data_IF_498191819356
#
_entry.id   IF_498191819356
#
_cell.length_a   1.000
_cell.length_b   1.000
_cell.length_c   1.000
_cell.angle_alpha   90.00
_cell.angle_beta   90.00
_cell.angle_gamma   90.00
#
_symmetry.space_group_name_H-M   'P 1'
#
loop_
_entity.id
_entity.type
_entity.pdbx_description
1 polymer ?
#
# COMPACT_ATOMS: atom_id res chain seq x y z
N UNK A 1 -16.10 7.50 4.35
CA UNK A 1 -15.99 6.61 3.36
C UNK A 1 -15.61 5.02 3.72
N UNK A 2 -16.27 4.37 3.99
CA UNK A 2 -16.43 2.99 4.49
C UNK A 2 -15.52 2.13 3.79
N UNK A 3 -15.38 0.50 3.73
CA UNK A 3 -14.85 -0.46 3.18
C UNK A 3 -13.52 -0.33 2.11
N UNK A 4 -12.55 -0.45 3.05
CA UNK A 4 -11.58 -1.58 2.00
C UNK A 4 -10.54 -2.52 2.89
N UNK A 5 -11.32 -2.70 4.29
CA UNK A 5 -10.53 -4.03 4.91
C UNK A 5 -10.68 -5.24 3.90
N UNK A 6 -9.62 -5.19 2.72
CA UNK A 6 -9.27 -6.39 1.74
C UNK A 6 -9.01 -7.40 3.21
N UNK A 7 -9.38 -8.49 3.04
CA UNK A 7 -8.73 -9.60 4.22
C UNK A 7 -7.67 -9.75 3.84
N UNK A 8 -6.39 -9.42 4.53
CA UNK A 8 -5.63 -9.66 4.32
C UNK A 8 -5.17 -10.61 5.29
N UNK A 9 -6.17 -10.57 6.39
CA UNK A 9 -5.78 -12.37 7.07
C UNK A 9 -6.11 -13.60 6.30
N UNK A 10 -5.31 -13.91 6.36
CA UNK A 10 -4.91 -15.50 5.63
C UNK A 10 -4.46 -15.57 4.14
N UNK A 11 -3.61 -13.63 3.55
CA UNK A 11 -2.85 -13.71 2.38
C UNK A 11 -1.54 -14.28 2.73
N UNK A 12 -1.02 -15.10 1.34
CA UNK A 12 0.35 -15.46 1.69
C UNK A 12 1.31 -14.87 2.25
N UNK A 13 2.30 -14.44 2.87
CA UNK A 13 3.38 -13.73 3.05
C UNK A 13 4.26 -13.13 2.11
N UNK A 14 4.46 -13.94 1.12
CA UNK A 14 4.57 -14.16 -0.60
C UNK A 14 4.12 -12.70 -1.31
N UNK A 15 2.77 -13.28 -1.23
CA UNK A 15 1.53 -12.33 -1.82
C UNK A 15 1.53 -11.10 -1.25
N UNK A 16 1.92 -10.85 -0.14
CA UNK A 16 1.91 -9.42 0.51
C UNK A 16 3.24 -9.07 -0.05
N UNK A 17 4.23 -9.72 0.19
CA UNK A 17 5.67 -9.16 -0.38
C UNK A 17 5.31 -8.11 -1.86
N UNK A 18 4.85 -9.35 -2.29
CA UNK A 18 4.62 -8.54 -3.89
C UNK A 18 3.46 -7.31 -4.38
N UNK A 19 2.56 -7.80 -3.45
CA UNK A 19 1.65 -6.38 -3.64
C UNK A 19 2.39 -5.26 -2.94
N UNK A 20 3.27 -5.37 -1.78
CA UNK A 20 4.09 -4.55 -1.29
C UNK A 20 5.10 -3.20 -2.45
N UNK A 21 5.65 -4.64 -2.75
CA UNK A 21 6.71 -3.88 -4.00
C UNK A 21 5.63 -3.35 -5.53
N UNK A 22 4.86 -3.46 -5.88
CA UNK A 22 4.31 -3.12 -6.73
C UNK A 22 3.36 -1.68 -6.17
N UNK A 23 2.55 -1.54 -4.88
CA UNK A 23 2.26 -0.37 -4.52
C UNK A 23 3.36 0.38 -3.94
N UNK A 24 4.73 0.53 -3.89
CA UNK A 24 5.90 0.84 -3.61
C UNK A 24 6.42 2.12 -4.85
N UNK A 25 6.28 0.90 -6.20
CA UNK A 25 6.40 1.70 -7.69
C UNK A 25 5.53 2.24 -7.89
N UNK A 26 3.66 1.85 -7.64
CA UNK A 26 2.88 2.55 -7.89
C UNK A 26 3.34 4.38 -7.26
N UNK A 27 3.53 4.39 -5.68
CA UNK A 27 3.91 5.58 -5.58
C UNK A 27 5.27 6.63 -6.20
N UNK A 28 6.40 6.01 -6.78
CA UNK A 28 7.32 5.62 -6.94
C UNK A 28 6.40 7.32 -8.52
N UNK A 29 6.16 6.54 -9.32
CA UNK A 29 5.25 6.62 -10.96
C UNK A 29 4.24 7.60 -10.09
N UNK A 30 3.56 7.80 -9.20
CA UNK A 30 2.91 9.22 -8.89
C UNK A 30 3.82 10.52 -8.28
N UNK A 31 4.50 10.47 -7.54
CA UNK A 31 6.09 11.11 -6.77
C UNK A 31 6.14 11.49 -8.27
N UNK A 32 6.68 11.15 -9.33
CA UNK A 32 6.99 11.44 -10.85
C UNK A 32 6.44 12.53 -11.19
N UNK A 33 5.01 11.65 -11.56
CA UNK A 33 3.69 12.56 -12.32
C UNK A 33 3.73 13.75 -11.31
N UNK A 34 3.65 13.51 -10.10
CA UNK A 34 2.88 15.09 -9.41
C UNK A 34 4.15 15.88 -9.35
N UNK A 35 5.50 15.96 -9.53
CA UNK A 35 6.09 16.84 -9.96
C UNK A 35 6.32 17.63 -11.37
N UNK A 36 5.54 17.23 -12.06
CA UNK A 36 5.20 17.76 -13.37
C UNK A 36 3.64 18.39 -13.77
N UNK A 37 3.00 17.64 -13.06
CA UNK A 37 1.26 17.91 -13.33
C UNK A 37 1.12 19.03 -12.74
N UNK A 38 0.04 19.81 -12.87
CA UNK A 38 -1.11 20.86 -12.84
C UNK A 38 -2.05 20.16 -11.67
N UNK A 39 -2.38 18.69 -11.98
CA UNK A 39 -3.44 18.29 -11.19
C UNK A 39 -2.63 17.66 -9.68
N UNK A 40 -2.21 18.08 -8.39
CA UNK A 40 -1.92 17.43 -7.50
C UNK A 40 -2.77 16.38 -6.86
N UNK A 41 -2.36 14.92 -7.38
CA UNK A 41 -3.27 14.18 -6.80
C UNK A 41 -2.62 13.69 -5.65
N UNK A 42 -2.49 14.51 -4.52
CA UNK A 42 -2.34 14.29 -3.13
C UNK A 42 -2.95 13.41 -2.28
N UNK A 43 -4.60 13.17 -2.74
CA UNK A 43 -5.53 12.19 -2.28
C UNK A 43 -4.70 10.56 -2.51
N UNK A 44 -4.51 10.55 -3.62
CA UNK A 44 -4.15 8.96 -4.02
C UNK A 44 -3.08 8.47 -3.75
N UNK A 45 -1.74 9.70 -3.33
CA UNK A 45 -0.81 9.37 -2.41
C UNK A 45 -0.82 9.25 -0.89
N UNK A 46 -2.10 9.45 -0.74
CA UNK A 46 -2.24 9.34 0.92
C UNK A 46 -2.90 8.24 0.96
N UNK A 47 -3.90 7.64 0.35
CA UNK A 47 -4.30 6.49 0.25
C UNK A 47 -3.41 5.32 -0.30
N UNK A 48 -2.46 5.20 -0.98
CA UNK A 48 -1.39 4.43 -1.19
C UNK A 48 -0.69 3.89 -0.01
N UNK A 49 -0.39 5.12 0.51
CA UNK A 49 0.52 5.18 1.83
C UNK A 49 -0.11 4.44 3.33
N UNK A 50 -1.41 4.60 3.24
CA UNK A 50 -2.14 3.96 4.39
C UNK A 50 -2.45 2.62 4.09
N UNK A 51 -2.63 2.05 2.66
CA UNK A 51 -2.44 0.52 1.69
C UNK A 51 -1.31 0.00 2.18
N UNK A 52 -0.08 0.87 2.16
CA UNK A 52 1.55 0.22 2.16
C UNK A 52 1.54 -0.13 4.00
N UNK A 53 0.83 0.88 4.61
CA UNK A 53 1.21 0.53 6.25
C UNK A 53 0.18 -0.40 6.43
N UNK A 54 -1.19 -0.88 6.29
CA UNK A 54 -1.78 -1.88 6.42
C UNK A 54 -0.83 -3.56 6.65
N UNK A 55 -0.70 -3.11 4.99
CA UNK A 55 0.14 -4.42 4.86
C UNK A 55 1.20 -4.52 5.53
N UNK A 56 2.02 -3.47 6.12
CA UNK A 56 3.11 -3.86 6.96
C UNK A 56 2.85 -4.41 7.98
N UNK A 57 1.62 -3.83 8.55
CA UNK A 57 1.60 -3.97 9.65
C UNK A 57 0.46 -5.63 9.82
N UNK A 58 -0.21 -6.06 8.61
CA UNK A 58 -0.38 -7.32 8.76
C UNK A 58 0.69 -8.89 8.64
N UNK A 59 2.02 -8.48 7.61
CA UNK A 59 3.36 -8.97 7.87
C UNK A 59 3.97 -9.00 9.44
N UNK A 60 3.84 -7.99 10.27
CA UNK A 60 4.49 -7.81 11.59
C UNK A 60 3.52 -8.88 12.33
N UNK A 61 2.13 -8.71 12.21
CA UNK A 61 0.90 -9.46 12.48
C UNK A 61 1.34 -10.97 12.73
N UNK A 62 1.24 -11.51 11.15
CA UNK A 62 1.85 -13.36 10.65
C UNK A 62 2.92 -13.46 11.60
N UNK A 63 4.33 -12.24 11.77
CA UNK A 63 5.91 -12.68 11.87
C UNK A 63 5.58 -12.57 13.65
N UNK A 64 4.60 -11.85 14.20
CA UNK A 64 4.44 -12.31 15.86
C UNK A 64 3.80 -13.31 16.27
N UNK A 65 3.14 -14.39 15.40
CA UNK A 65 1.88 -15.39 15.64
C UNK A 65 2.92 -17.05 15.53
N UNK A 66 4.18 -16.71 15.04
CA UNK A 66 5.28 -18.03 15.32
C UNK A 66 5.85 -17.28 16.48
#
# INVERSE_FOLDING_TARGET
MAKKNKNLKGENVEDLKKKLEALREEVRVLKFKMEGAKSKNVKELSVLRKDIARILTELNRNSKKN
#
